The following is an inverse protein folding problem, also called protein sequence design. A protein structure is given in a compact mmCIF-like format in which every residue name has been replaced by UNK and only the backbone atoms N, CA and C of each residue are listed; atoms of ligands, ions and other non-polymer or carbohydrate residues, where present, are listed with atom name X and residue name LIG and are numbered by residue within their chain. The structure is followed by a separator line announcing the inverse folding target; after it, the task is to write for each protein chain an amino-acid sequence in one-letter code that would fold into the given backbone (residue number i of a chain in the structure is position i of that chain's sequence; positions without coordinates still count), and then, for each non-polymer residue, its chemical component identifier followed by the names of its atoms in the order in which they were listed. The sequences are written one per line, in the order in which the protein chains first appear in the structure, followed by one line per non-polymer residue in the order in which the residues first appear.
data_IF_710171089875
#
_entry.id   IF_710171089875
#
_cell.length_a   1.000
_cell.length_b   1.000
_cell.length_c   1.000
_cell.angle_alpha   90.00
_cell.angle_beta   90.00
_cell.angle_gamma   90.00
#
_symmetry.space_group_name_H-M   'P 1'
#
loop_
_entity.id
_entity.type
_entity.pdbx_description
1 polymer ?
#
# COMPACT_ATOMS: atom_id res chain seq x y z
N UNK A 1 -6.99 39.70 6.70
CA UNK A 1 -6.71 38.17 7.61
C UNK A 1 -6.73 37.32 6.14
N UNK A 2 -5.62 36.60 5.28
CA UNK A 2 -6.16 35.87 4.78
C UNK A 2 -6.23 34.45 5.73
N UNK A 3 -7.15 33.48 5.43
CA UNK A 3 -7.85 32.28 5.91
C UNK A 3 -6.85 31.55 5.20
N UNK A 4 -6.00 30.73 6.00
CA UNK A 4 -4.99 29.80 5.41
C UNK A 4 -5.73 28.92 4.37
N UNK A 5 -5.30 28.57 3.31
CA UNK A 5 -6.05 27.74 2.36
C UNK A 5 -5.80 26.32 3.16
N UNK A 6 -6.66 25.21 3.69
CA UNK A 6 -6.21 24.03 3.96
C UNK A 6 -5.67 23.46 3.32
N UNK A 7 -4.56 22.66 3.85
CA UNK A 7 -3.45 21.86 3.19
C UNK A 7 -4.54 20.54 3.04
N UNK A 8 -4.48 20.76 1.42
CA UNK A 8 -5.12 19.53 0.75
C UNK A 8 -4.25 18.58 0.21
N UNK A 9 -4.57 17.44 0.93
CA UNK A 9 -3.79 16.12 0.41
C UNK A 9 -4.39 16.00 -0.96
N UNK A 10 -3.20 15.51 -1.88
CA UNK A 10 -3.77 15.12 -3.02
C UNK A 10 -4.18 13.59 -3.20
N UNK A 11 -5.42 13.36 -3.60
CA UNK A 11 -6.58 12.48 -3.23
C UNK A 11 -6.79 11.88 -4.82
N UNK A 12 -5.96 11.16 -6.05
CA UNK A 12 -6.91 10.57 -7.06
C UNK A 12 -8.26 9.62 -7.26
N UNK A 13 -8.93 9.78 -7.48
CA UNK A 13 -10.17 9.59 -7.82
C UNK A 13 -10.55 9.34 -9.11
N UNK A 14 -11.29 7.98 -9.07
CA UNK A 14 -11.72 7.19 -10.36
C UNK A 14 -13.53 7.24 -9.76
N UNK A 15 -14.29 7.71 -10.40
CA UNK A 15 -15.97 7.48 -9.70
C UNK A 15 -16.03 6.06 -10.16
N UNK A 16 -17.04 4.95 -9.78
CA UNK A 16 -17.60 4.02 -10.41
C UNK A 16 -18.24 4.13 -11.65
N UNK A 17 -18.40 2.91 -12.22
CA UNK A 17 -18.71 3.12 -13.67
C UNK A 17 -19.97 2.03 -13.42
N UNK A 18 -21.61 2.67 -14.09
CA UNK A 18 -22.84 2.13 -13.88
C UNK A 18 -23.28 1.97 -12.60
N UNK A 19 -23.44 0.59 -11.51
CA UNK A 19 -23.90 0.91 -10.17
C UNK A 19 -23.00 0.70 -9.15
N UNK A 20 -22.83 1.36 -8.75
CA UNK A 20 -22.15 1.92 -6.99
C UNK A 20 -22.04 1.06 -6.25
N UNK A 21 -21.10 0.37 -5.55
CA UNK A 21 -20.56 -0.44 -4.00
C UNK A 21 -20.96 1.13 -3.28
N UNK A 22 -21.47 0.58 -2.11
CA UNK A 22 -21.48 1.62 -0.71
C UNK A 22 -20.62 2.23 -0.05
N UNK A 23 -19.76 0.95 -0.70
CA UNK A 23 -17.96 0.96 0.31
C UNK A 23 -17.35 1.43 -0.87
N UNK A 24 -16.25 2.23 -0.58
CA UNK A 24 -15.20 3.27 -1.76
C UNK A 24 -14.25 2.45 -0.94
N UNK A 25 -13.01 2.22 -1.53
CA UNK A 25 -11.61 1.64 -1.75
C UNK A 25 -10.67 3.56 -1.45
N UNK A 26 -10.08 2.99 -0.74
CA UNK A 26 -8.78 3.85 -0.28
C UNK A 26 -7.04 3.35 -0.63
N UNK A 27 -6.28 3.78 -1.34
CA UNK A 27 -5.15 2.92 -1.68
C UNK A 27 -4.18 3.63 -1.37
N UNK A 28 -3.28 3.26 -0.50
CA UNK A 28 -2.07 3.65 0.17
C UNK A 28 -0.53 3.14 -0.57
N UNK A 29 0.23 4.40 -0.71
CA UNK A 29 1.38 4.15 -1.73
C UNK A 29 2.60 3.31 -0.92
N UNK A 30 3.27 2.83 -1.33
CA UNK A 30 4.65 2.55 -0.52
C UNK A 30 5.70 3.48 -0.49
N UNK A 31 6.73 3.34 0.16
CA UNK A 31 7.97 4.21 0.10
C UNK A 31 8.94 5.16 -1.53
N UNK A 32 9.17 5.65 -1.79
CA UNK A 32 9.61 6.34 -2.71
C UNK A 32 8.28 6.65 -4.19
N UNK A 33 7.14 6.25 -3.44
CA UNK A 33 6.14 6.07 -4.82
C UNK A 33 5.18 7.74 -4.15
N UNK A 34 3.98 7.58 -4.91
CA UNK A 34 2.64 8.19 -4.88
C UNK A 34 1.66 7.73 -5.12
N UNK A 35 0.42 8.57 -4.92
CA UNK A 35 -0.65 7.81 -5.49
C UNK A 35 -0.87 7.55 -6.87
N UNK A 36 0.02 8.10 -7.92
CA UNK A 36 -0.27 7.62 -9.13
C UNK A 36 0.32 6.05 -9.18
N UNK A 37 1.17 5.51 -8.48
CA UNK A 37 1.59 4.11 -8.73
C UNK A 37 0.11 3.60 -8.90
N UNK A 38 -1.13 3.75 -8.48
CA UNK A 38 -2.20 2.96 -8.33
C UNK A 38 -3.18 3.56 -9.64
N UNK A 39 -2.82 4.96 -10.06
CA UNK A 39 -3.95 5.44 -10.94
C UNK A 39 -3.62 4.69 -12.41
N UNK A 40 -2.65 4.17 -12.34
CA UNK A 40 -1.62 3.14 -14.06
C UNK A 40 -3.02 2.13 -13.98
N UNK A 41 -3.31 1.74 -13.75
CA UNK A 41 -4.24 0.55 -13.70
C UNK A 41 -5.18 0.16 -12.73
N UNK A 42 -4.62 0.37 -11.28
CA UNK A 42 -5.97 -0.08 -10.32
C UNK A 42 -7.11 0.76 -9.97
N UNK A 43 -6.65 1.94 -10.03
CA UNK A 43 -8.13 2.81 -10.07
C UNK A 43 -8.96 2.80 -11.35
N UNK A 44 -8.26 3.15 -12.01
CA UNK A 44 -9.73 2.96 -13.50
C UNK A 44 -10.29 1.14 -13.18
N UNK A 45 -9.48 -0.14 -13.00
CA UNK A 45 -9.72 -1.07 -13.00
C UNK A 45 -11.25 -1.27 -11.75
N UNK A 46 -10.98 -0.87 -10.72
CA UNK A 46 -12.08 -0.77 -9.46
C UNK A 46 -13.25 0.16 -10.34
N UNK A 47 -13.36 1.58 -10.86
CA UNK A 47 -14.20 2.14 -11.00
C UNK A 47 -14.85 1.10 -12.14
N UNK A 48 -14.07 0.96 -12.84
CA UNK A 48 -15.09 -0.25 -13.90
C UNK A 48 -15.67 -1.14 -13.47
N UNK A 49 -15.20 -1.99 -12.48
CA UNK A 49 -16.15 -3.06 -11.06
C UNK A 49 -17.24 -2.19 -10.68
N UNK A 50 -17.34 -0.90 -10.60
CA UNK A 50 -18.50 -0.12 -9.68
C UNK A 50 -17.75 0.49 -8.30
N UNK A 51 -16.56 0.23 -7.98
CA UNK A 51 -16.07 1.11 -6.64
C UNK A 51 -15.75 2.48 -6.87
N UNK A 52 -16.00 3.13 -6.09
CA UNK A 52 -15.48 4.38 -6.03
C UNK A 52 -14.18 4.34 -5.44
N UNK A 53 -12.78 4.92 -6.18
CA UNK A 53 -11.58 4.20 -5.94
C UNK A 53 -10.67 5.36 -5.64
N UNK A 54 -10.10 5.65 -5.02
CA UNK A 54 -9.10 6.51 -4.40
C UNK A 54 -8.15 5.73 -3.91
N UNK A 55 -6.78 6.82 -4.30
CA UNK A 55 -5.50 6.98 -4.39
C UNK A 55 -4.93 8.18 -3.46
N UNK A 56 -4.70 7.68 -2.29
CA UNK A 56 -4.12 9.06 -1.13
C UNK A 56 -2.13 9.34 -1.40
N UNK A 57 -1.74 10.36 -2.02
CA UNK A 57 -0.68 10.69 -2.11
C UNK A 57 -0.27 11.10 -0.02
N UNK A 58 0.63 10.33 0.64
CA UNK A 58 1.18 10.93 1.82
C UNK A 58 1.99 12.03 1.62
N UNK A 59 1.93 12.84 3.10
CA UNK A 59 2.64 13.91 3.33
C UNK A 59 3.49 13.89 3.02
N UNK A 60 4.39 14.64 2.02
CA UNK A 60 5.53 15.05 1.39
C UNK A 60 5.79 14.12 0.41
N UNK A 61 4.36 13.68 -0.42
CA UNK A 61 4.55 12.68 -1.83
C UNK A 61 3.63 13.48 -2.82
N UNK A 62 3.89 13.16 -3.92
CA UNK A 62 3.16 13.87 -4.84
C UNK A 62 3.40 14.71 -4.70
N UNK A 63 1.32 15.91 -4.87
CA UNK A 63 1.12 17.11 -4.94
C UNK A 63 0.75 17.15 -3.19
N UNK A 64 0.97 16.26 -2.17
CA UNK A 64 0.60 16.38 -0.97
C UNK A 64 1.92 17.45 -0.45
N UNK A 65 1.60 18.25 0.55
CA UNK A 65 2.16 19.28 1.50
C UNK A 65 3.04 18.08 2.23
N UNK A 66 4.26 19.09 2.54
CA UNK A 66 5.25 18.46 3.46
C UNK A 66 6.65 18.07 2.99
N UNK A 67 7.06 18.21 1.74
CA UNK A 67 8.10 17.56 1.55
C UNK A 67 9.33 18.60 1.27
N UNK A 68 9.33 20.08 2.09
CA UNK A 68 10.42 20.64 2.59
C UNK A 68 10.73 20.05 4.06
N UNK A 69 9.69 19.16 4.82
CA UNK A 69 10.37 18.78 6.22
C UNK A 69 10.23 17.42 5.95
N UNK A 70 10.02 16.06 4.61
CA UNK A 70 9.60 15.27 4.36
C UNK A 70 10.79 14.46 5.84
N UNK A 71 12.04 14.57 6.02
CA UNK A 71 12.81 13.57 6.72
C UNK A 71 12.09 13.77 7.93
N UNK A 72 11.31 14.52 8.26
CA UNK A 72 10.85 14.58 9.79
C UNK A 72 9.76 13.92 10.30
N UNK A 73 9.22 13.72 8.57
CA UNK A 73 7.65 13.13 9.14
C UNK A 73 8.07 11.36 9.65
N UNK A 74 7.16 11.15 10.67
CA UNK A 74 6.73 9.86 11.01
C UNK A 74 5.97 9.17 10.45
N UNK A 75 5.65 7.78 10.68
CA UNK A 75 4.62 6.67 10.18
C UNK A 75 3.31 7.28 11.42
N UNK A 76 3.63 7.73 12.10
CA UNK A 76 2.29 8.35 13.07
C UNK A 76 1.75 9.61 11.63
N UNK A 77 2.58 10.26 11.39
CA UNK A 77 2.11 11.31 10.76
C UNK A 77 1.42 11.00 9.52
N UNK A 78 2.09 9.73 8.87
CA UNK A 78 0.93 8.90 7.87
C UNK A 78 -0.29 8.65 8.32
N UNK A 79 -0.01 8.07 9.23
CA UNK A 79 -1.61 7.53 10.04
C UNK A 79 -2.44 8.77 9.95
N UNK A 80 -1.89 9.83 10.35
CA UNK A 80 -3.13 10.72 10.62
C UNK A 80 -3.30 11.18 9.10
N UNK A 81 -2.95 10.95 7.66
CA UNK A 81 -3.11 11.72 6.67
C UNK A 81 -3.79 10.45 6.17
N UNK A 82 -3.79 9.39 6.31
CA UNK A 82 -4.70 8.16 5.75
C UNK A 82 -6.43 8.52 6.84
N UNK A 83 -6.39 9.02 8.23
CA UNK A 83 -7.47 8.93 8.87
C UNK A 83 -8.32 10.15 8.51
N UNK A 84 -7.67 11.11 8.04
CA UNK A 84 -7.69 12.71 7.58
C UNK A 84 -8.53 12.33 5.60
N UNK A 85 -8.18 11.33 4.97
CA UNK A 85 -8.26 10.86 3.59
C UNK A 85 -9.78 10.03 3.86
N UNK A 86 -9.96 9.39 5.12
CA UNK A 86 -11.03 8.29 5.48
C UNK A 86 -12.20 9.52 5.40
N UNK A 87 -12.03 10.11 6.32
CA UNK A 87 -12.82 11.42 7.19
C UNK A 87 -13.14 12.26 5.83
N UNK A 88 -12.86 12.37 4.73
CA UNK A 88 -13.47 13.12 3.93
C UNK A 88 -13.73 12.56 2.87
N UNK A 89 -14.34 11.20 3.07
CA UNK A 89 -15.08 10.33 2.05
C UNK A 89 -16.26 9.95 2.64
N UNK A 90 -17.29 9.80 2.03
CA UNK A 90 -18.58 9.50 1.99
C UNK A 90 -19.37 8.23 3.17
N UNK A 91 -17.94 7.26 3.03
CA UNK A 91 -18.36 5.80 3.85
C UNK A 91 -16.85 5.69 4.29
N UNK A 92 -17.15 4.65 5.26
CA UNK A 92 -15.57 4.18 5.76
C UNK A 92 -15.21 3.38 4.52
N UNK A 93 -14.05 3.39 4.25
CA UNK A 93 -13.53 3.09 3.13
C UNK A 93 -12.94 1.65 3.62
N UNK A 94 -12.82 0.16 2.39
CA UNK A 94 -11.83 -0.66 2.62
C UNK A 94 -10.38 0.04 2.21
N UNK A 95 -9.30 -0.13 2.91
CA UNK A 95 -8.02 0.27 2.90
C UNK A 95 -6.94 -0.86 2.42
N UNK A 96 -6.46 -0.35 1.15
CA UNK A 96 -5.36 -1.20 0.76
C UNK A 96 -3.70 -0.35 0.76
N UNK A 97 -3.27 -1.32 0.91
CA UNK A 97 -1.88 -0.65 1.27
C UNK A 97 -0.41 -0.96 0.58
N UNK A 98 0.35 -1.14 0.39
CA UNK A 98 1.48 -1.70 -0.72
C UNK A 98 2.85 -1.29 0.21
N UNK A 99 3.48 -2.02 0.87
CA UNK A 99 4.90 -2.06 1.18
C UNK A 99 4.60 -1.03 2.87
N UNK A 100 5.58 0.27 2.79
CA UNK A 100 5.88 0.91 3.68
C UNK A 100 4.06 1.86 3.55
N UNK A 101 3.09 1.76 2.26
CA UNK A 101 1.47 1.76 3.15
C UNK A 101 0.65 0.72 3.72
N UNK A 102 1.02 -0.17 3.13
CA UNK A 102 0.85 -1.51 3.90
C UNK A 102 0.92 -1.71 5.99
N UNK A 103 1.85 -1.15 6.22
CA UNK A 103 2.42 -0.72 7.72
C UNK A 103 1.63 0.37 8.18
N UNK A 104 1.46 1.06 6.84
CA UNK A 104 0.91 2.64 7.46
C UNK A 104 -0.95 1.97 7.81
N UNK A 105 -1.31 1.07 7.21
CA UNK A 105 -2.51 0.31 7.23
C UNK A 105 -2.53 -0.10 8.51
N UNK A 106 -1.82 -1.14 8.91
CA UNK A 106 -1.24 -1.89 10.08
C UNK A 106 -1.74 -0.93 11.23
N UNK A 107 -1.15 0.00 11.54
CA UNK A 107 -1.18 1.15 12.49
C UNK A 107 -2.20 1.89 12.46
N UNK A 108 -2.83 2.31 11.25
CA UNK A 108 -3.81 2.98 11.20
C UNK A 108 -4.99 2.33 12.33
N UNK A 109 -5.20 0.91 11.72
CA UNK A 109 -6.01 -0.03 12.44
C UNK A 109 -6.08 -0.29 14.39
N UNK A 110 -4.81 0.07 14.44
CA UNK A 110 -4.42 0.11 16.22
C UNK A 110 -5.41 0.75 16.97
N UNK A 111 -6.24 2.05 16.11
CA UNK A 111 -6.85 2.89 16.43
C UNK A 111 -8.15 3.43 15.79
N UNK A 112 -8.06 2.33 14.98
CA UNK A 112 -9.47 2.94 13.81
C UNK A 112 -10.04 1.68 13.77
N UNK A 113 -10.85 1.78 13.20
CA UNK A 113 -11.88 0.51 12.03
C UNK A 113 -11.67 0.85 10.82
N UNK A 114 -12.05 -0.53 9.82
CA UNK A 114 -12.37 -0.36 8.56
C UNK A 114 -13.31 -1.55 8.41
N UNK A 115 -13.87 -1.35 7.20
CA UNK A 115 -14.63 -2.07 6.76
C UNK A 115 -13.95 -3.76 6.25
N UNK A 116 -12.59 -3.79 5.84
CA UNK A 116 -11.95 -4.61 5.41
C UNK A 116 -10.68 -4.11 5.66
N UNK A 117 -9.27 -4.68 4.90
CA UNK A 117 -8.12 -4.25 4.66
C UNK A 117 -6.98 -5.25 3.91
N UNK A 118 -6.56 -4.80 3.30
CA UNK A 118 -5.13 -5.58 2.02
C UNK A 118 -3.70 -5.13 2.34
N UNK A 119 -3.48 -6.25 2.53
CA UNK A 119 -1.45 -5.74 2.74
C UNK A 119 -1.21 -6.67 2.10
N UNK A 120 -0.58 -5.63 0.51
CA UNK A 120 0.18 -6.09 -0.36
C UNK A 120 1.72 -6.15 -0.47
N UNK A 121 2.40 -6.63 -0.32
CA UNK A 121 3.94 -7.26 -0.27
C UNK A 121 4.03 -5.85 1.12
N UNK A 122 3.15 -6.17 2.09
CA UNK A 122 3.37 -4.79 3.28
C UNK A 122 5.08 -5.19 3.77
N UNK A 123 5.52 -4.33 4.22
CA UNK A 123 5.89 -4.62 5.33
C UNK A 123 5.40 -5.03 6.85
N UNK A 124 6.78 -6.17 7.12
CA UNK A 124 5.90 -6.92 8.00
C UNK A 124 5.87 -6.08 9.48
N UNK A 125 4.92 -6.71 10.44
CA UNK A 125 4.40 -6.09 11.46
C UNK A 125 5.74 -6.30 12.62
N UNK A 126 6.62 -7.17 12.27
CA UNK A 126 7.74 -7.25 12.94
C UNK A 126 9.28 -6.11 12.72
N UNK A 127 8.62 -5.43 11.58
CA UNK A 127 9.14 -4.57 11.13
C UNK A 127 10.50 -4.67 10.19
N UNK A 128 10.70 -3.64 9.24
CA UNK A 128 11.64 -3.25 8.14
C UNK A 128 13.49 -4.12 8.80
N UNK A 129 13.69 -4.19 9.51
CA UNK A 129 14.88 -5.00 10.27
C UNK A 129 15.08 -6.53 9.66
N UNK A 130 14.02 -6.99 9.31
CA UNK A 130 13.91 -8.73 9.29
C UNK A 130 14.60 -8.40 7.92
N UNK A 131 13.65 -7.54 6.84
CA UNK A 131 13.60 -7.90 5.69
C UNK A 131 15.08 -7.34 5.27
N UNK A 132 15.47 -6.52 5.92
CA UNK A 132 16.80 -5.93 5.73
C UNK A 132 18.08 -7.04 6.14
N UNK A 133 18.29 -7.78 6.76
CA UNK A 133 18.58 -8.72 7.15
C UNK A 133 18.71 -9.64 5.89
N UNK A 134 17.67 -10.18 5.50
CA UNK A 134 17.05 -11.24 4.29
C UNK A 134 18.28 -10.36 2.93
N UNK A 135 18.12 -9.25 2.44
CA UNK A 135 18.52 -8.74 1.64
C UNK A 135 19.98 -8.22 1.43
N UNK A 136 20.32 -8.37 2.75
CA UNK A 136 22.00 -8.00 3.22
C UNK A 136 22.56 -9.01 2.75
N UNK A 137 22.16 -10.55 2.88
CA UNK A 137 22.49 -11.77 2.60
C UNK A 137 22.08 -12.35 1.18
N UNK A 138 21.00 -11.98 0.64
CA UNK A 138 20.46 -12.49 -0.29
C UNK A 138 21.45 -11.40 -1.65
N UNK A 139 21.02 -10.08 -1.74
CA UNK A 139 21.04 -9.04 -2.76
C UNK A 139 22.10 -7.85 -2.17
N UNK A 140 23.31 -7.75 -1.96
CA UNK A 140 24.06 -6.61 -1.26
C UNK A 140 24.29 -5.77 -2.08
N UNK A 141 24.23 -5.77 -3.48
CA UNK A 141 24.31 -4.40 -4.22
C UNK A 141 23.04 -3.85 -4.33
N UNK A 142 21.47 -4.49 -4.41
CA UNK A 142 20.69 -3.86 -4.15
C UNK A 142 20.14 -3.15 -2.85
N UNK A 143 20.66 -3.68 -2.05
CA UNK A 143 20.62 -3.11 -0.84
C UNK A 143 21.79 -2.28 -0.47
N UNK A 144 22.62 -1.58 -1.27
CA UNK A 144 23.74 -0.71 -1.46
C UNK A 144 22.87 0.83 -2.59
N UNK A 145 22.18 0.10 -3.44
CA UNK A 145 21.91 0.98 -4.47
C UNK A 145 20.20 1.74 -3.09
N UNK A 146 19.51 0.92 -2.74
CA UNK A 146 18.76 1.68 -1.44
C UNK A 146 19.17 2.23 -0.97
N UNK A 147 20.09 2.08 -0.65
CA UNK A 147 20.90 2.92 0.65
C UNK A 147 21.31 4.53 -0.28
N UNK A 148 22.22 4.01 -1.56
CA UNK A 148 22.10 5.62 -2.22
C UNK A 148 21.03 6.28 -2.50
N UNK A 149 19.73 5.70 -2.76
CA UNK A 149 18.64 6.21 -2.89
C UNK A 149 18.09 7.11 -1.36
N UNK A 150 17.82 6.28 -0.35
CA UNK A 150 17.90 6.73 1.03
C UNK A 150 18.82 7.95 1.20
N UNK A 151 19.79 8.05 0.56
CA UNK A 151 21.10 9.46 0.98
C UNK A 151 20.99 10.33 -0.46
N UNK A 152 19.85 10.68 -1.12
CA UNK A 152 18.89 11.50 -2.09
C UNK A 152 20.03 11.11 -3.35
N UNK A 153 20.94 10.08 -3.70
CA UNK A 153 21.36 9.73 -4.70
C UNK A 153 20.36 9.06 -5.57
N UNK A 154 20.99 9.03 -7.01
CA UNK A 154 20.41 8.57 -8.01
C UNK A 154 20.86 7.21 -7.96
N UNK A 155 20.07 5.70 -8.43
CA UNK A 155 20.66 4.84 -8.85
C UNK A 155 20.52 4.55 -10.27
N UNK A 156 20.90 3.41 -11.19
CA UNK A 156 20.40 2.78 -12.13
C UNK A 156 18.96 2.54 -12.27
N UNK A 157 19.08 2.70 -13.80
CA UNK A 157 17.35 2.03 -14.10
C UNK A 157 17.66 0.88 -13.66
N UNK A 158 18.15 0.08 -13.92
CA UNK A 158 18.28 -1.46 -13.52
C UNK A 158 18.00 -2.06 -12.36
N UNK A 159 18.21 -1.24 -11.44
CA UNK A 159 18.52 -1.02 -9.74
C UNK A 159 17.09 -0.92 -9.49
N UNK A 160 16.07 -0.21 -9.65
CA UNK A 160 14.74 -0.26 -9.88
C UNK A 160 14.00 -1.45 -10.47
N UNK A 161 14.73 -1.57 -11.38
CA UNK A 161 13.91 -2.43 -12.06
C UNK A 161 13.96 -3.91 -11.53
N UNK A 162 15.02 -4.39 -11.10
CA UNK A 162 15.63 -5.13 -10.18
C UNK A 162 14.28 -5.23 -8.70
N UNK A 163 14.68 -3.80 -8.38
CA UNK A 163 13.84 -3.87 -7.11
C UNK A 163 12.13 -4.11 -6.97
N UNK A 164 11.40 -3.60 -8.34
CA UNK A 164 10.41 -3.49 -8.25
C UNK A 164 9.32 -4.62 -9.46
N UNK A 165 10.07 -5.28 -10.16
CA UNK A 165 9.37 -6.24 -11.09
C UNK A 165 10.41 -7.17 -11.52
N UNK A 166 10.01 -8.04 -11.29
CA UNK A 166 9.98 -10.03 -11.95
C UNK A 166 9.95 -10.25 -12.82
N UNK A 167 8.65 -9.20 -13.81
CA UNK A 167 8.07 -9.75 -15.36
C UNK A 167 9.13 -8.37 -16.28
N UNK A 168 8.95 -8.39 -17.58
CA UNK A 168 9.66 -7.60 -18.42
C UNK A 168 8.65 -6.50 -18.50
N UNK A 169 9.49 -5.29 -18.13
CA UNK A 169 9.08 -3.90 -18.10
C UNK A 169 9.48 -3.05 -19.45
N UNK A 170 8.99 -2.26 -20.70
CA UNK A 170 9.59 -1.66 -21.61
C UNK A 170 10.50 -0.63 -20.70
N UNK A 171 11.90 -0.08 -21.54
CA UNK A 171 12.40 1.76 -20.99
C UNK A 171 11.62 2.34 -20.88
N UNK A 172 10.78 2.71 -21.77
CA UNK A 172 9.92 3.72 -21.68
C UNK A 172 9.11 3.90 -20.44
N UNK A 173 8.73 3.04 -19.80
CA UNK A 173 7.82 2.51 -18.94
C UNK A 173 8.50 2.80 -17.73
N UNK A 174 9.85 1.95 -17.59
CA UNK A 174 10.61 2.10 -16.37
C UNK A 174 11.40 3.66 -16.15
N UNK A 175 11.71 4.29 -17.19
CA UNK A 175 11.52 5.56 -17.40
C UNK A 175 10.73 6.65 -16.97
N UNK A 176 9.48 6.34 -16.87
CA UNK A 176 8.28 6.95 -16.37
C UNK A 176 8.05 6.98 -15.23
N UNK A 177 8.03 5.43 -14.88
CA UNK A 177 7.96 5.12 -13.18
C UNK A 177 9.60 5.53 -12.61
N UNK A 178 10.63 6.22 -13.00
CA UNK A 178 11.59 6.77 -12.20
C UNK A 178 11.82 7.48 -12.31
N UNK A 179 11.07 8.83 -13.69
CA UNK A 179 10.87 10.11 -13.40
C UNK A 179 9.74 10.82 -12.31
N UNK A 180 8.95 9.48 -12.03
CA UNK A 180 7.95 9.76 -10.83
C UNK A 180 8.13 9.04 -9.65
N UNK A 181 8.80 8.47 -9.07
CA UNK A 181 9.59 8.08 -8.22
C UNK A 181 10.33 9.48 -7.37
N UNK A 182 10.55 9.12 -5.88
CA UNK A 182 10.48 10.27 -5.17
C UNK A 182 10.96 9.76 -3.75
N UNK A 183 12.04 10.60 -2.86
CA UNK A 183 12.69 10.58 -1.48
C UNK A 183 11.50 10.07 -0.48
N UNK A 184 11.75 9.31 0.08
CA UNK A 184 11.16 8.62 1.35
C UNK A 184 12.27 9.28 2.76
N UNK A 185 11.14 9.61 3.72
CA UNK A 185 11.08 10.08 4.73
C UNK A 185 12.13 9.24 5.79
N UNK A 186 13.57 9.43 5.97
CA UNK A 186 14.71 8.74 6.80
C UNK A 186 13.70 8.44 8.48
N UNK A 187 12.87 9.49 9.02
CA UNK A 187 12.23 9.38 9.96
C UNK A 187 11.13 7.74 9.80
N UNK A 188 9.95 7.70 8.57
CA UNK A 188 9.62 7.27 8.83
C UNK A 188 9.62 5.36 8.44
N UNK A 189 11.44 5.23 7.86
CA UNK A 189 12.14 4.35 7.80
C UNK A 189 12.36 3.49 8.85
N UNK A 190 12.94 4.73 10.01
CA UNK A 190 12.98 3.68 11.32
C UNK A 190 12.06 3.78 11.80
N UNK A 191 11.00 4.25 12.47
CA UNK A 191 9.65 4.11 12.98
C UNK A 191 9.56 2.11 12.40
N UNK A 192 9.69 2.40 11.20
CA UNK A 192 9.07 1.15 10.52
C UNK A 192 10.01 -0.29 10.98
N UNK A 193 11.44 0.31 10.82
CA UNK A 193 12.43 -0.97 11.38
C UNK A 193 12.29 -1.39 12.78
N UNK A 194 12.14 -0.24 13.67
CA UNK A 194 12.14 -0.51 15.57
C UNK A 194 11.23 -0.14 16.44
N UNK A 195 10.67 1.32 16.09
CA UNK A 195 10.35 2.79 17.12
C UNK A 195 9.23 2.53 16.64
N UNK A 196 8.27 1.85 16.40
CA UNK A 196 6.56 2.37 15.62
C UNK A 196 6.16 1.40 15.37
N UNK A 197 6.32 -0.37 15.98
CA UNK A 197 6.02 -1.63 15.33
C UNK A 197 4.09 -1.56 15.60
N UNK A 198 3.80 -2.24 14.72
CA UNK A 198 2.22 -2.55 15.23
C UNK A 198 1.84 -3.30 16.03
N UNK A 199 0.63 -3.33 16.44
CA UNK A 199 0.09 -4.12 17.91
C UNK A 199 -0.86 -5.00 17.18
N UNK A 200 -0.24 -6.00 16.73
CA UNK A 200 -0.88 -6.72 15.99
C UNK A 200 -2.67 -7.64 16.43
N UNK A 201 -2.09 -7.39 18.01
CA UNK A 201 -3.43 -8.23 18.85
C UNK A 201 -5.17 -7.01 17.99
N UNK A 202 -4.53 -6.03 17.87
CA UNK A 202 -5.58 -4.87 17.80
C UNK A 202 -6.29 -5.12 16.34
N UNK A 203 -4.80 -5.20 15.10
CA UNK A 203 -5.38 -5.16 13.66
C UNK A 203 -6.22 -6.59 13.24
N UNK A 204 -6.23 -7.68 14.04
CA UNK A 204 -6.92 -9.25 13.77
C UNK A 204 -8.72 -8.57 13.57
N UNK A 205 -9.02 -7.47 14.53
CA UNK A 205 -10.37 -7.24 14.49
C UNK A 205 -10.91 -6.96 12.86
N UNK A 206 -10.09 -6.88 12.06
CA UNK A 206 -10.64 -6.34 10.93
C UNK A 206 -10.44 -7.15 9.93
N UNK A 207 -11.01 -8.05 8.62
CA UNK A 207 -11.23 -8.54 7.76
C UNK A 207 -9.80 -8.25 6.98
N UNK A 208 -8.90 -8.95 6.84
CA UNK A 208 -7.36 -8.73 5.86
C UNK A 208 -7.78 -9.88 4.97
N UNK A 209 -7.20 -9.33 3.51
CA UNK A 209 -6.55 -10.15 2.87
C UNK A 209 -5.08 -9.84 2.64
N UNK A 210 -3.95 -10.48 2.33
CA UNK A 210 -2.51 -11.03 2.20
C UNK A 210 -2.16 -11.12 1.02
N UNK A 211 -1.56 -10.64 0.25
CA UNK A 211 -1.12 -10.46 -1.03
C UNK A 211 0.62 -9.99 -0.99
N UNK A 212 1.00 -11.28 -1.93
CA UNK A 212 2.76 -10.89 -1.56
C UNK A 212 3.45 -11.83 -3.07
N UNK A 213 4.49 -11.49 -3.62
CA UNK A 213 5.42 -11.64 -5.18
C UNK A 213 6.32 -12.98 -4.77
N UNK A 214 6.13 -14.15 -5.73
CA UNK A 214 6.92 -14.81 -5.22
C UNK A 214 8.54 -14.62 -5.52
N UNK A 215 8.62 -13.47 -6.27
CA UNK A 215 10.13 -12.75 -6.81
C UNK A 215 10.71 -11.87 -5.76
N UNK A 216 9.86 -11.14 -4.70
CA UNK A 216 9.77 -9.93 -4.43
C UNK A 216 11.18 -9.99 -3.61
N UNK A 217 12.08 -9.43 -4.35
CA UNK A 217 13.73 -9.14 -3.61
C UNK A 217 13.41 -8.08 -2.39
N UNK A 218 12.71 -7.24 -2.32
CA UNK A 218 12.19 -6.21 -0.92
C UNK A 218 11.60 -6.84 0.03
N UNK A 219 10.29 -7.67 0.02
CA UNK A 219 9.75 -8.39 1.18
C UNK A 219 9.52 -9.64 0.52
N UNK A 220 10.36 -10.77 1.14
CA UNK A 220 10.28 -11.82 0.76
C UNK A 220 9.22 -12.53 0.81
N UNK A 221 8.93 -13.07 0.19
CA UNK A 221 6.90 -14.13 0.42
C UNK A 221 7.16 -14.77 1.66
N UNK A 222 8.11 -15.18 2.12
CA UNK A 222 8.31 -16.24 3.55
C UNK A 222 7.47 -14.72 4.80
N UNK A 223 8.00 -13.45 4.45
CA UNK A 223 7.93 -12.25 5.41
C UNK A 223 6.09 -12.02 5.26
N UNK A 224 5.75 -12.14 4.00
CA UNK A 224 4.52 -12.10 3.61
C UNK A 224 3.35 -13.15 4.33
N UNK A 225 3.92 -13.91 4.35
CA UNK A 225 3.62 -15.48 4.68
C UNK A 225 3.45 -15.54 6.32
N UNK A 226 4.77 -14.81 6.89
CA UNK A 226 4.68 -14.71 7.98
C UNK A 226 3.76 -13.78 8.87
N UNK A 227 3.47 -12.63 7.94
CA UNK A 227 2.61 -11.67 8.29
C UNK A 227 0.88 -12.15 8.25
N UNK A 228 0.87 -12.65 7.28
CA UNK A 228 -0.37 -13.68 7.28
C UNK A 228 -0.62 -14.53 8.36
N UNK A 229 0.41 -15.45 8.59
CA UNK A 229 0.27 -15.69 9.78
C UNK A 229 0.05 -15.36 11.34
N UNK A 230 0.53 -14.27 11.46
CA UNK A 230 0.41 -13.45 12.42
C UNK A 230 -0.63 -12.66 12.79
N UNK A 231 -1.66 -12.66 11.27
CA UNK A 231 -2.96 -11.85 11.83
C UNK A 231 -3.95 -13.23 11.96
N UNK A 232 -3.24 -14.64 11.46
CA UNK A 232 -4.62 -15.70 11.64
C UNK A 232 -5.10 -15.64 10.27
N UNK A 233 -4.58 -14.98 9.08
CA UNK A 233 -5.23 -15.27 7.81
C UNK A 233 -3.78 -16.36 6.35
N UNK A 234 -4.27 -16.47 5.47
CA UNK A 234 -3.46 -16.97 4.32
C UNK A 234 -3.42 -16.17 3.74
N UNK A 235 -1.42 -16.25 3.13
CA UNK A 235 -1.26 -14.87 2.52
C UNK A 235 -1.44 -15.52 0.93
N UNK A 236 -1.61 -14.86 0.13
CA UNK A 236 -2.22 -14.83 -1.32
C UNK A 236 -0.56 -14.93 -2.10
N UNK A 237 0.29 -15.84 -2.39
CA UNK A 237 1.45 -15.27 -3.35
C UNK A 237 1.66 -15.53 -4.88
N UNK A 238 1.46 -14.45 -5.84
CA UNK A 238 1.43 -14.26 -7.45
C UNK A 238 2.68 -14.85 -7.34
N UNK A 239 2.99 -16.12 -8.31
CA UNK A 239 3.85 -16.48 -8.26
C UNK A 239 4.52 -15.40 -9.87
N UNK A 240 6.20 -15.62 -10.25
CA UNK A 240 6.31 -14.86 -11.18
C UNK A 240 6.85 -13.18 -10.95
N UNK A 241 6.34 -13.00 -10.10
CA UNK A 241 5.72 -11.52 -10.05
C UNK A 241 6.46 -10.55 -8.75
N UNK A 242 7.28 -10.05 -8.71
CA UNK A 242 8.28 -8.73 -8.14
C UNK A 242 7.25 -8.01 -7.07
N UNK A 243 8.14 -6.67 -6.49
CA UNK A 243 7.34 -5.88 -5.35
C UNK A 243 6.44 -5.11 -6.00
N UNK A 244 6.44 -4.42 -7.28
CA UNK A 244 5.38 -3.83 -7.49
C UNK A 244 4.00 -4.44 -7.86
N UNK A 245 3.93 -5.14 -7.88
CA UNK A 245 2.14 -5.54 -7.99
C UNK A 245 1.29 -4.87 -8.89
N UNK A 246 1.37 -4.05 -8.33
CA UNK A 246 0.42 -2.91 -8.85
C UNK A 246 0.67 -2.41 -10.57
N UNK A 247 2.18 -2.67 -11.44
CA UNK A 247 2.72 -1.92 -11.83
C UNK A 247 3.44 -3.52 -12.80
N UNK A 248 3.48 -4.25 -12.41
CA UNK A 248 3.87 -5.53 -12.95
C UNK A 248 3.27 -5.47 -14.05
N UNK A 249 3.87 -6.78 -15.18
CA UNK A 249 2.99 -6.68 -16.48
C UNK A 249 1.91 -7.52 -16.44
N UNK A 250 1.41 -8.64 -15.43
CA UNK A 250 0.65 -9.15 -15.04
C UNK A 250 -0.49 -8.54 -13.71
N UNK A 251 0.03 -7.65 -13.60
CA UNK A 251 -0.99 -6.85 -12.75
C UNK A 251 -2.48 -7.14 -12.07
N UNK A 252 -3.18 -7.57 -13.29
CA UNK A 252 -4.39 -7.68 -13.04
C UNK A 252 -4.73 -9.11 -12.43
N UNK A 253 -3.85 -9.84 -12.30
CA UNK A 253 -4.36 -10.67 -11.71
C UNK A 253 -3.94 -10.60 -9.99
N UNK A 254 -3.65 -10.02 -9.64
CA UNK A 254 -3.24 -9.40 -7.95
C UNK A 254 -4.82 -8.30 -7.72
N UNK A 255 -5.07 -7.78 -8.92
CA UNK A 255 -6.61 -7.14 -8.78
C UNK A 255 -7.71 -7.60 -9.04
N UNK A 256 -7.47 -8.58 -9.61
CA UNK A 256 -8.88 -9.73 -9.57
C UNK A 256 -9.53 -10.48 -8.29
N UNK A 257 -7.64 -10.94 -7.86
CA UNK A 257 -8.20 -11.59 -6.44
C UNK A 257 -8.37 -11.30 -5.86
N UNK A 258 -8.36 -9.36 -5.37
CA UNK A 258 -8.73 -8.46 -4.40
C UNK A 258 -10.25 -7.97 -4.69
N UNK A 259 -10.47 -8.06 -6.17
CA UNK A 259 -12.18 -7.83 -6.58
C UNK A 259 -13.10 -8.97 -5.72
N UNK A 260 -12.62 -10.54 -6.55
CA UNK A 260 -13.50 -11.67 -5.85
C UNK A 260 -13.46 -12.19 -4.57
N UNK A 261 -12.43 -11.59 -3.87
CA UNK A 261 -12.25 -11.50 -2.24
C UNK A 261 -13.12 -10.25 -1.76
N UNK A 262 -13.34 -9.21 -2.45
CA UNK A 262 -14.25 -7.68 -1.72
C UNK A 262 -15.60 -8.28 -1.75
N UNK A 263 -16.19 -9.20 -3.54
CA UNK A 263 -17.74 -9.49 -3.53
C UNK A 263 -18.11 -10.64 -2.47
N UNK A 264 -17.14 -11.91 -2.32
CA UNK A 264 -17.60 -12.89 -1.57
C UNK A 264 -17.36 -12.25 0.10
N UNK A 265 -16.73 -11.19 0.60
CA UNK A 265 -17.14 -10.53 1.66
C UNK A 265 -17.82 -10.04 1.88
N UNK A 266 -18.56 -9.14 1.03
CA UNK A 266 -19.95 -8.37 0.57
C UNK A 266 -21.10 -9.68 0.60
N UNK A 267 -21.30 -10.73 -0.13
CA UNK A 267 -22.01 -11.48 -0.24
C UNK A 267 -22.41 -12.22 1.45
N UNK A 268 -20.88 -12.52 2.04
CA UNK A 268 -21.59 -12.95 3.43
C UNK A 268 -22.22 -11.59 4.52
N UNK A 269 -22.11 -10.52 4.77
CA UNK A 269 -22.48 -9.21 5.41
C UNK A 269 -23.62 -9.28 4.94
N UNK A 270 -24.48 -9.47 3.66
CA UNK A 270 -25.63 -9.52 3.17
C UNK A 270 -26.29 -10.58 3.52
N UNK A 271 -26.05 -11.58 3.12
CA UNK A 271 -26.75 -13.01 4.38
C UNK A 271 -26.81 -12.73 5.75
N UNK A 272 -25.76 -12.61 6.54
CA UNK A 272 -25.77 -12.55 7.76
C UNK A 272 -27.01 -11.23 8.40
N UNK A 273 -27.07 -10.41 7.54
CA UNK A 273 -28.02 -9.05 7.96
C UNK A 273 -29.33 -9.61 8.12
N UNK A 274 -29.94 -10.53 6.78
CA UNK A 274 -30.99 -11.22 6.34
C UNK A 274 -31.64 -11.91 7.45
N UNK A 275 -30.38 -12.85 7.77
CA UNK A 275 -30.67 -13.82 8.78
C UNK A 275 -31.62 -13.78 10.62
N UNK A 276 -30.81 -12.36 10.64
CA UNK A 276 -30.73 -11.20 11.66
C UNK A 276 -31.91 -10.75 11.58
N UNK A 277 -32.70 -10.44 10.88
CA UNK A 277 -33.85 -9.59 10.45
C UNK A 277 -35.06 -10.52 10.40
N UNK A 278 -34.79 -11.88 10.22
CA UNK A 278 -35.79 -13.10 10.31
C UNK A 278 -35.63 -13.62 11.51
N UNK A 279 -35.30 -13.56 12.71
CA UNK A 279 -35.31 -13.26 13.77
C UNK A 279 -35.66 -12.60 14.86
#
# INVERSE_FOLDING_TARGET
MTIPREKSYELITHQPQGTAHATPLLFIHGAFTAAWCWDEHFLPFFAEAGYAAHALSLSGHGASPGRDRLDTLSIDDYVNDVAMAVASLPAPPVLIGHSMGGFVVQKYLEKHTAPAAVLMCSVPPQGLLSAAVGLFFSKPGLMKDLNTMLSGGQVALDSLREALFAQPVSVDQLQHFYRLAQPESHRALWDMSLFCLPRTALVRRTPLLVQGAALDHLIAASLVEMTARTYGVTAHIFPGMGHGLMLEHDWEKPAQNLLDWLQHLLSKKSSEKESRKGK
#
